data_IF_197136062231
#
_entry.id   IF_197136062231
#
_cell.length_a   1.000
_cell.length_b   1.000
_cell.length_c   1.000
_cell.angle_alpha   90.00
_cell.angle_beta   90.00
_cell.angle_gamma   90.00
#
_symmetry.space_group_name_H-M   'P 1'
#
loop_
_entity.id
_entity.type
_entity.pdbx_description
1 polymer ?
#
# COMPACT_ATOMS: atom_id res chain seq x y z
N UNK A 1 -41.21 14.90 -36.60
CA UNK A 1 -40.06 13.61 -36.30
C UNK A 1 -39.28 14.93 -35.49
N UNK A 2 -39.42 15.43 -34.17
CA UNK A 2 -38.76 15.78 -32.96
C UNK A 2 -38.67 15.04 -31.54
N UNK A 3 -39.35 13.91 -31.63
CA UNK A 3 -39.19 13.18 -30.47
C UNK A 3 -37.99 12.45 -30.62
N UNK A 4 -37.45 11.60 -31.78
CA UNK A 4 -36.92 10.95 -31.71
C UNK A 4 -35.05 11.66 -31.48
N UNK A 5 -34.93 12.67 -31.31
CA UNK A 5 -33.52 13.07 -31.27
C UNK A 5 -33.16 13.54 -29.80
N UNK A 6 -34.70 13.95 -29.25
CA UNK A 6 -34.33 14.22 -27.97
C UNK A 6 -33.67 12.82 -27.13
N UNK A 7 -34.62 11.75 -27.42
CA UNK A 7 -34.07 10.45 -26.38
C UNK A 7 -32.94 10.19 -26.78
N UNK A 8 -32.24 10.55 -28.22
CA UNK A 8 -31.26 9.80 -28.57
C UNK A 8 -29.96 11.22 -27.48
N UNK A 9 -29.95 12.01 -27.42
CA UNK A 9 -29.24 13.18 -26.72
C UNK A 9 -29.39 12.87 -25.04
N UNK A 10 -30.49 12.52 -24.48
CA UNK A 10 -30.48 11.78 -23.28
C UNK A 10 -29.61 10.40 -23.18
N UNK A 11 -29.87 9.74 -23.55
CA UNK A 11 -29.26 8.49 -23.72
C UNK A 11 -27.57 8.69 -23.86
N UNK A 12 -27.26 9.69 -24.73
CA UNK A 12 -25.75 9.98 -25.20
C UNK A 12 -24.99 10.60 -23.41
N UNK A 13 -26.12 11.75 -22.80
CA UNK A 13 -25.68 12.14 -21.60
C UNK A 13 -25.26 11.21 -20.55
N UNK A 14 -26.50 10.46 -20.27
CA UNK A 14 -26.05 9.06 -19.70
C UNK A 14 -25.11 8.59 -19.90
N UNK A 15 -24.54 7.68 -20.74
CA UNK A 15 -23.35 7.20 -20.89
C UNK A 15 -22.34 7.89 -21.07
N UNK A 16 -22.17 9.26 -21.02
CA UNK A 16 -20.50 9.79 -20.61
C UNK A 16 -21.03 10.53 -19.23
N UNK A 17 -21.84 10.14 -18.53
CA UNK A 17 -22.44 10.49 -17.11
C UNK A 17 -21.46 9.04 -16.09
N UNK A 18 -21.62 8.06 -16.79
CA UNK A 18 -21.31 6.69 -16.62
C UNK A 18 -19.87 6.48 -16.61
N UNK A 19 -19.16 6.65 -17.69
CA UNK A 19 -17.50 7.26 -18.33
C UNK A 19 -17.33 7.97 -17.64
N UNK A 20 -17.71 9.36 -16.87
CA UNK A 20 -17.39 10.64 -16.34
C UNK A 20 -17.22 10.01 -14.44
N UNK A 21 -18.25 8.99 -14.14
CA UNK A 21 -18.28 8.44 -13.17
C UNK A 21 -17.13 7.59 -12.54
N UNK A 22 -16.58 6.24 -13.78
CA UNK A 22 -15.82 5.95 -13.98
C UNK A 22 -14.11 6.67 -14.40
N UNK A 23 -14.34 7.74 -14.97
CA UNK A 23 -13.43 8.87 -14.71
C UNK A 23 -12.86 9.71 -12.95
N UNK A 24 -13.74 9.71 -12.58
CA UNK A 24 -13.87 10.27 -11.34
C UNK A 24 -13.10 9.10 -10.45
N UNK A 25 -12.83 7.79 -10.52
CA UNK A 25 -12.67 7.11 -9.95
C UNK A 25 -11.09 6.25 -10.59
N UNK A 26 -10.54 7.21 -11.03
CA UNK A 26 -9.51 7.75 -11.61
C UNK A 26 -7.80 7.02 -10.49
N UNK A 27 -8.10 5.60 -10.04
CA UNK A 27 -7.39 4.87 -9.11
C UNK A 27 -7.86 3.63 -9.44
N UNK A 28 -7.65 2.89 -10.42
CA UNK A 28 -8.20 1.52 -10.46
C UNK A 28 -6.92 0.84 -10.16
N UNK A 29 -6.65 0.64 -8.45
CA UNK A 29 -5.51 -0.04 -8.08
C UNK A 29 -5.22 -1.43 -8.70
N UNK A 30 -4.45 -1.56 -9.80
CA UNK A 30 -4.08 -3.02 -9.76
C UNK A 30 -3.13 -4.23 -8.93
N UNK A 31 -4.24 -4.43 -8.13
CA UNK A 31 -3.76 -5.33 -7.27
C UNK A 31 -3.36 -7.10 -8.51
N UNK A 32 -2.33 -7.06 -7.68
CA UNK A 32 -0.55 -7.88 -8.09
C UNK A 32 -1.27 -9.44 -7.13
N UNK A 33 -1.55 -10.15 -7.83
CA UNK A 33 -2.08 -11.73 -7.12
C UNK A 33 -0.82 -12.37 -6.25
N UNK A 34 0.57 -12.03 -6.67
CA UNK A 34 1.23 -13.20 -6.63
C UNK A 34 1.80 -11.87 -5.17
N UNK A 35 2.01 -12.03 -4.24
CA UNK A 35 2.05 -11.41 -2.73
C UNK A 35 3.83 -11.99 -2.32
N UNK A 36 4.48 -11.06 -1.98
CA UNK A 36 5.55 -12.10 -0.80
C UNK A 36 5.25 -11.98 0.54
N UNK A 37 5.13 -13.79 1.04
CA UNK A 37 4.39 -13.80 2.23
C UNK A 37 6.27 -14.32 2.82
N UNK A 38 6.07 -14.40 4.37
CA UNK A 38 7.11 -14.66 5.44
C UNK A 38 5.99 -15.49 6.23
N UNK A 39 7.25 -15.81 6.73
CA UNK A 39 6.49 -16.52 8.50
C UNK A 39 5.45 -17.59 7.90
N UNK A 40 6.11 -18.51 7.31
CA UNK A 40 5.28 -19.61 6.89
C UNK A 40 3.63 -18.91 5.94
N UNK A 41 4.13 -18.05 5.48
CA UNK A 41 2.68 -17.45 5.33
C UNK A 41 1.29 -16.82 6.44
N UNK A 42 2.14 -16.44 6.98
CA UNK A 42 1.42 -15.69 8.08
C UNK A 42 1.18 -14.19 7.99
N UNK A 43 2.65 -13.43 7.26
CA UNK A 43 2.31 -11.97 6.83
C UNK A 43 2.84 -12.18 5.37
N UNK A 44 1.98 -11.05 4.69
CA UNK A 44 2.26 -11.08 3.57
C UNK A 44 2.31 -9.66 3.03
N UNK A 45 2.68 -9.64 1.98
CA UNK A 45 3.34 -8.16 1.74
C UNK A 45 2.94 -7.88 0.11
N UNK A 46 1.62 -7.22 -0.09
CA UNK A 46 1.13 -6.87 -1.92
C UNK A 46 1.38 -5.55 -2.24
N UNK A 47 1.64 -5.67 -3.18
CA UNK A 47 1.62 -4.12 -4.65
C UNK A 47 0.27 -4.03 -5.09
N UNK A 48 0.02 -2.32 -4.75
CA UNK A 48 -1.18 -1.67 -5.50
C UNK A 48 -0.55 -0.90 -6.80
N UNK A 49 -0.64 -1.41 -7.68
CA UNK A 49 -0.15 -0.50 -9.36
C UNK A 49 -0.71 1.17 -9.08
N UNK A 50 -0.60 1.86 -9.33
CA UNK A 50 -1.65 3.33 -9.53
C UNK A 50 -0.46 3.95 -11.29
N UNK A 51 -1.89 4.91 -11.67
CA UNK A 51 -1.03 5.03 -13.33
C UNK A 51 0.38 5.55 -12.85
N UNK A 52 0.92 6.09 -12.39
CA UNK A 52 2.39 6.74 -11.81
C UNK A 52 2.95 6.33 -10.77
N UNK A 53 2.61 5.01 -10.08
CA UNK A 53 2.98 4.69 -8.93
C UNK A 53 2.87 3.47 -8.26
N UNK A 54 3.33 2.94 -7.22
CA UNK A 54 3.19 1.53 -6.20
C UNK A 54 2.57 1.90 -5.23
N UNK A 55 1.58 1.72 -4.27
CA UNK A 55 2.07 1.28 -3.00
C UNK A 55 2.10 -0.26 -2.64
N UNK A 56 2.78 -0.46 -1.36
CA UNK A 56 2.57 -1.73 -0.85
C UNK A 56 1.95 -1.91 0.60
N UNK A 57 1.66 -2.78 0.78
CA UNK A 57 0.83 -2.96 1.68
C UNK A 57 1.51 -4.32 2.46
N UNK A 58 1.74 -4.48 3.73
CA UNK A 58 1.95 -5.68 4.44
C UNK A 58 0.67 -5.93 5.25
N UNK A 59 0.30 -7.15 5.46
CA UNK A 59 -0.35 -7.38 5.90
C UNK A 59 -0.72 -8.93 6.70
N UNK A 60 -1.31 -9.29 7.50
CA UNK A 60 -1.51 -10.35 8.04
C UNK A 60 -2.64 -11.26 7.11
N UNK A 61 -2.20 -12.27 6.66
CA UNK A 61 -2.23 -13.54 5.32
C UNK A 61 -3.57 -14.27 5.85
N UNK A 62 -4.76 -14.73 5.58
CA UNK A 62 -5.47 -15.70 5.24
C UNK A 62 -5.53 -16.85 4.23
N UNK A 63 -5.27 -17.60 4.44
CA UNK A 63 -4.70 -18.10 2.79
C UNK A 63 -6.37 -19.27 2.83
N UNK A 64 -7.43 -19.25 3.84
CA UNK A 64 -8.94 -19.54 3.59
C UNK A 64 -9.35 -18.55 2.76
N UNK A 65 -9.04 -17.44 2.58
CA UNK A 65 -10.14 -16.55 1.65
C UNK A 65 -10.13 -16.72 0.23
N UNK A 66 -11.36 -16.46 -0.23
CA UNK A 66 -11.46 -16.39 -1.55
C UNK A 66 -11.16 -15.17 -2.31
N UNK A 67 -10.43 -14.99 -3.81
CA UNK A 67 -9.81 -13.93 -4.23
C UNK A 67 -10.74 -12.45 -3.80
N UNK A 68 -11.62 -12.86 -4.24
CA UNK A 68 -12.68 -11.80 -3.77
C UNK A 68 -13.34 -10.80 -2.24
N UNK A 69 -12.79 -11.69 -1.72
CA UNK A 69 -12.48 -11.35 0.07
C UNK A 69 -11.10 -10.84 -0.05
N UNK A 70 -10.22 -11.26 -0.43
CA UNK A 70 -8.71 -10.99 -0.16
C UNK A 70 -8.43 -9.43 -0.62
N UNK A 71 -8.93 -8.53 -0.82
CA UNK A 71 -8.88 -6.98 -0.68
C UNK A 71 -9.31 -6.36 0.20
N UNK A 72 -10.48 -6.71 0.41
CA UNK A 72 -11.10 -6.51 2.08
C UNK A 72 -10.30 -6.77 3.17
N UNK A 73 -9.93 -7.87 3.13
CA UNK A 73 -9.32 -8.39 3.59
C UNK A 73 -7.82 -7.93 4.38
N UNK A 74 -7.00 -7.12 3.42
CA UNK A 74 -5.77 -6.77 3.35
C UNK A 74 -6.52 -5.17 3.78
N UNK A 75 -6.77 -4.98 3.44
CA UNK A 75 -7.22 -2.94 3.88
C UNK A 75 -7.76 -3.47 5.47
N UNK A 76 -8.47 -4.31 6.18
CA UNK A 76 -8.28 -4.79 7.60
C UNK A 76 -7.42 -5.00 8.08
N UNK A 77 -6.55 -5.70 7.81
CA UNK A 77 -5.57 -6.40 8.18
C UNK A 77 -4.16 -6.02 8.05
N UNK A 78 -3.94 -4.53 7.43
CA UNK A 78 -2.52 -3.80 7.46
C UNK A 78 -1.58 -3.63 8.31
N UNK A 79 -0.63 -3.75 8.47
CA UNK A 79 -0.09 -3.79 9.59
C UNK A 79 1.05 -3.01 9.00
N UNK A 80 0.92 -1.73 9.88
CA UNK A 80 1.74 -0.65 10.29
C UNK A 80 2.29 -0.05 11.35
N UNK A 81 3.61 0.78 11.32
CA UNK A 81 3.75 1.53 12.24
C UNK A 81 2.59 2.64 13.18
N UNK A 82 2.40 2.74 14.09
CA UNK A 82 1.57 3.29 14.73
C UNK A 82 2.12 4.87 14.60
N UNK A 83 1.16 5.74 14.58
CA UNK A 83 1.64 7.52 14.54
C UNK A 83 2.83 7.67 13.66
N UNK A 84 2.75 6.97 11.91
CA UNK A 84 3.85 7.10 11.34
C UNK A 84 3.29 7.73 10.08
N UNK A 85 3.69 8.28 9.13
CA UNK A 85 3.31 8.69 7.74
C UNK A 85 4.18 7.83 6.79
N UNK A 86 3.70 7.13 5.85
CA UNK A 86 4.63 6.29 4.71
C UNK A 86 4.52 5.25 4.80
N UNK A 87 5.28 4.29 3.87
CA UNK A 87 5.42 3.00 3.38
C UNK A 87 6.05 1.80 3.38
N UNK A 88 5.73 0.82 3.19
CA UNK A 88 6.78 -0.19 3.26
C UNK A 88 7.14 -0.18 2.32
N UNK A 89 8.39 -0.91 1.63
CA UNK A 89 9.27 -1.00 0.76
C UNK A 89 9.59 -2.41 0.49
N UNK A 90 10.06 -3.07 1.21
CA UNK A 90 10.41 -4.58 1.71
C UNK A 90 10.43 -4.81 2.76
N UNK A 91 10.55 -6.41 2.97
CA UNK A 91 10.50 -6.96 4.07
C UNK A 91 11.80 -8.31 3.86
N UNK A 92 12.24 -8.96 4.95
CA UNK A 92 13.16 -10.26 4.92
C UNK A 92 12.90 -10.98 6.31
N UNK A 93 12.79 -12.15 5.96
CA UNK A 93 12.94 -13.16 6.91
C UNK A 93 14.50 -12.87 8.08
N UNK A 94 14.46 -12.50 9.43
CA UNK A 94 15.31 -12.75 10.37
C UNK A 94 15.46 -13.74 11.35
N UNK A 95 14.07 -14.45 11.38
CA UNK A 95 14.31 -15.50 12.08
C UNK A 95 12.67 -16.16 11.76
N UNK A 96 12.31 -17.59 12.81
CA UNK A 96 11.03 -18.26 12.57
C UNK A 96 9.96 -17.21 12.60
N UNK A 97 10.14 -16.48 13.53
CA UNK A 97 8.87 -15.86 14.16
C UNK A 97 9.07 -14.47 13.85
N UNK A 98 9.94 -13.60 13.51
CA UNK A 98 10.33 -11.94 12.85
C UNK A 98 10.94 -11.89 12.22
N UNK A 99 10.52 -11.14 10.86
CA UNK A 99 10.88 -10.08 9.96
C UNK A 99 11.30 -8.92 10.13
N UNK A 100 12.19 -8.28 9.58
CA UNK A 100 12.86 -6.74 9.49
C UNK A 100 12.08 -6.43 7.79
N UNK A 101 11.51 -5.41 7.72
CA UNK A 101 10.73 -4.59 6.98
C UNK A 101 11.46 -2.80 6.81
N UNK A 102 12.06 -2.42 6.14
CA UNK A 102 12.10 -1.20 5.58
C UNK A 102 11.11 -0.26 5.59
N UNK A 103 10.64 0.84 6.15
CA UNK A 103 9.73 1.49 6.23
C UNK A 103 10.50 3.04 5.44
N UNK A 104 9.70 3.66 4.24
CA UNK A 104 9.55 4.97 4.13
C UNK A 104 9.25 6.26 4.71
N UNK A 105 9.51 7.04 5.65
CA UNK A 105 8.29 7.85 6.60
C UNK A 105 8.61 9.11 6.07
N UNK A 106 7.46 10.11 5.96
CA UNK A 106 7.47 11.14 5.32
C UNK A 106 7.72 11.80 6.53
N UNK A 107 8.67 12.83 6.72
CA UNK A 107 8.40 13.36 8.53
C UNK A 107 8.50 15.22 7.48
N UNK A 108 8.28 15.79 8.65
CA UNK A 108 8.01 17.56 8.85
C UNK A 108 7.35 17.76 7.62
N UNK A 109 6.10 17.25 7.56
CA UNK A 109 4.91 17.62 6.95
C UNK A 109 3.77 18.29 7.77
N UNK A 110 3.25 19.88 7.35
CA UNK A 110 2.61 20.36 7.93
C UNK A 110 1.09 19.72 8.12
N UNK A 111 0.56 19.40 6.96
CA UNK A 111 -0.13 18.04 6.82
C UNK A 111 0.25 17.35 5.73
N UNK A 112 -0.79 16.17 5.53
CA UNK A 112 -0.57 15.12 4.62
C UNK A 112 -1.24 15.13 3.59
N UNK A 113 -0.83 15.81 1.84
CA UNK A 113 -1.78 16.09 0.92
C UNK A 113 -1.46 15.26 0.27
N UNK A 114 -2.55 14.18 -0.68
CA UNK A 114 -2.21 13.45 -0.96
C UNK A 114 -1.51 13.45 -2.90
N UNK A 115 -0.35 13.12 -2.58
CA UNK A 115 0.48 13.84 -3.33
C UNK A 115 1.27 12.43 -3.86
N UNK A 116 2.18 12.24 -5.56
CA UNK A 116 2.74 11.40 -5.54
C UNK A 116 4.30 11.80 -4.28
N UNK A 117 5.21 10.65 -4.34
CA UNK A 117 6.43 10.82 -3.61
C UNK A 117 7.14 12.05 -3.97
N UNK A 118 7.67 12.33 -5.84
CA UNK A 118 8.02 12.90 -6.01
C UNK A 118 8.10 14.47 -6.27
N UNK A 119 6.36 14.86 -5.48
CA UNK A 119 6.45 16.31 -5.27
C UNK A 119 6.45 16.41 -3.61
N UNK A 120 7.08 15.59 -2.43
CA UNK A 120 7.81 15.73 -1.62
C UNK A 120 9.24 15.84 -1.64
N UNK A 121 9.58 16.72 -1.04
CA UNK A 121 11.03 16.76 -0.93
C UNK A 121 11.65 16.01 -0.32
N UNK A 122 13.09 15.54 -1.02
CA UNK A 122 13.63 14.38 -0.73
C UNK A 122 13.98 14.55 0.82
N UNK A 123 14.57 15.57 1.70
CA UNK A 123 14.94 15.94 2.67
C UNK A 123 13.47 15.70 3.83
N UNK A 124 12.65 15.33 3.03
CA UNK A 124 11.34 14.96 3.93
C UNK A 124 11.06 13.61 4.08
N UNK A 125 11.93 12.65 3.38
CA UNK A 125 11.94 11.30 3.28
C UNK A 125 12.54 10.45 4.44
N UNK A 126 12.80 9.38 5.60
CA UNK A 126 13.59 8.84 6.11
C UNK A 126 13.45 7.38 5.88
N UNK A 127 14.59 6.82 5.62
CA UNK A 127 14.12 5.43 5.72
C UNK A 127 14.59 4.78 7.13
N UNK A 128 13.69 3.89 8.20
CA UNK A 128 13.08 3.30 8.81
C UNK A 128 13.45 1.47 8.88
N UNK A 129 13.82 0.95 9.71
CA UNK A 129 13.45 -0.45 9.43
C UNK A 129 12.89 -0.87 11.32
N UNK A 130 11.83 -1.92 11.01
CA UNK A 130 10.99 -2.45 12.00
C UNK A 130 11.31 -3.78 11.74
N UNK A 131 11.81 -4.03 12.94
CA UNK A 131 11.42 -5.68 13.59
C UNK A 131 9.88 -5.90 13.82
N UNK A 132 9.43 -7.22 13.05
CA UNK A 132 8.04 -7.66 13.02
C UNK A 132 7.91 -8.72 13.49
N UNK A 133 7.32 -9.03 14.97
CA UNK A 133 7.73 -10.10 15.52
C UNK A 133 6.10 -11.01 15.92
N UNK A 134 6.03 -12.09 15.40
CA UNK A 134 4.71 -13.05 15.11
C UNK A 134 4.41 -13.68 16.73
N UNK A 135 3.53 -13.38 17.32
CA UNK A 135 3.19 -13.83 19.04
C UNK A 135 2.19 -15.27 18.95
N UNK A 136 2.30 -15.60 19.90
CA UNK A 136 1.80 -17.15 19.88
C UNK A 136 0.24 -16.94 19.82
N UNK A 137 -0.31 -15.88 19.78
CA UNK A 137 -2.00 -15.60 19.50
C UNK A 137 -1.74 -14.69 17.99
N UNK A 138 -1.44 -14.98 16.80
CA UNK A 138 -1.20 -13.91 15.90
C UNK A 138 -1.26 -12.89 15.95
N UNK A 139 -0.80 -12.29 17.32
CA UNK A 139 -1.07 -10.95 17.22
C UNK A 139 0.64 -10.45 16.73
N UNK A 140 0.92 -9.29 16.28
CA UNK A 140 2.56 -9.09 15.82
C UNK A 140 2.86 -7.26 16.88
N UNK A 141 4.02 -7.57 17.31
CA UNK A 141 4.53 -7.23 17.97
C UNK A 141 5.56 -5.59 17.08
N UNK A 142 5.70 -4.93 16.58
CA UNK A 142 6.22 -3.97 15.71
C UNK A 142 7.05 -2.50 16.79
N UNK A 143 8.66 -3.06 16.57
CA UNK A 143 9.38 -2.36 17.23
C UNK A 143 10.88 -1.75 16.12
N UNK A 144 11.28 -0.81 16.33
CA UNK A 144 12.36 -0.29 16.00
C UNK A 144 13.75 -1.52 15.63
N UNK A 145 14.16 -1.74 14.40
CA UNK A 145 15.10 -2.75 14.77
C UNK A 145 16.13 -1.95 15.10
N UNK A 146 16.82 -2.63 15.65
CA UNK A 146 18.52 -2.04 16.03
C UNK A 146 19.76 -3.06 16.12
N UNK A 147 19.10 -4.45 15.54
CA UNK A 147 20.23 -5.39 14.88
C UNK A 147 21.18 -4.59 14.21
N UNK A 148 22.32 -5.99 13.70
CA UNK A 148 23.44 -5.69 12.74
C UNK A 148 23.18 -5.04 11.37
N UNK A 149 23.59 -3.95 10.59
CA UNK A 149 23.52 -3.72 9.45
C UNK A 149 24.06 -5.22 8.44
N UNK A 150 22.99 -5.24 8.07
CA UNK A 150 23.84 -6.62 6.87
C UNK A 150 23.11 -6.22 5.69
N UNK A 151 23.83 -6.89 4.27
CA UNK A 151 23.60 -6.52 2.83
C UNK A 151 22.28 -5.95 2.80
N UNK A 152 21.41 -6.76 3.08
CA UNK A 152 19.89 -6.45 3.28
C UNK A 152 19.39 -5.14 3.34
N UNK A 153 20.24 -4.84 4.55
CA UNK A 153 20.01 -3.20 5.06
C UNK A 153 20.17 -2.29 4.68
N UNK A 154 22.04 -2.86 3.75
CA UNK A 154 22.72 -1.41 3.28
C UNK A 154 22.47 -1.10 1.88
N UNK A 155 21.21 -2.52 0.62
CA UNK A 155 21.10 -2.36 -0.35
C UNK A 155 19.47 -1.85 -0.41
N UNK A 156 18.57 -1.41 0.79
CA UNK A 156 18.03 -0.24 0.68
C UNK A 156 17.92 0.96 1.05
N UNK A 157 17.18 1.45 -0.28
CA UNK A 157 16.96 3.20 -0.44
C UNK A 157 15.65 3.73 -0.32
N UNK A 158 15.29 5.37 -0.08
CA UNK A 158 13.93 5.58 -0.03
C UNK A 158 13.96 5.19 -2.03
N UNK A 159 12.44 4.66 -2.00
CA UNK A 159 11.79 4.32 -3.30
C UNK A 159 10.83 5.41 -4.30
N UNK A 160 11.57 6.24 -4.72
CA UNK A 160 10.56 7.65 -5.35
C UNK A 160 9.48 7.36 -6.12
N UNK A 161 9.33 5.97 -6.54
CA UNK A 161 8.42 5.38 -7.64
C UNK A 161 6.87 4.93 -6.53
N UNK A 162 6.87 4.95 -5.31
CA UNK A 162 5.54 4.74 -4.53
C UNK A 162 4.73 6.18 -4.54
N UNK A 163 3.81 5.87 -4.03
CA UNK A 163 2.67 7.07 -3.76
C UNK A 163 2.30 7.39 -2.16
N UNK A 164 1.57 8.70 -1.23
CA UNK A 164 1.69 8.78 -0.40
C UNK A 164 0.02 8.95 -0.41
N UNK A 165 -0.61 7.59 0.18
CA UNK A 165 -1.86 7.60 0.79
C UNK A 165 -1.58 8.02 1.56
N UNK A 166 -2.32 9.85 1.96
CA UNK A 166 -2.66 10.38 3.38
C UNK A 166 -4.09 9.97 3.87
N UNK A 167 -3.87 9.10 5.19
CA UNK A 167 -5.77 8.84 5.53
C UNK A 167 -6.18 10.02 5.46
N UNK A 168 -7.62 10.14 4.99
CA UNK A 168 -8.46 11.69 4.60
C UNK A 168 -9.07 11.89 5.72
#
# INVERSE_FOLDING_TARGET
MKKSKIIGIIAIIGIIGIIGIIGIIGIIAIFNDNPECFLKNGICMSSFEYSHSTEKSLYRNNEALTEDKKLNWINLHRIYPKNEIGFWNSCTEISSKSIVCSFQQLVNIKKCVPLSIDRYPIENWRLKFYEITLLDNDQFKIKNYIGRKNSWIEDQHINVKQEVMCDS
#
